data_IF_792284696914
#
_entry.id   IF_792284696914
#
_cell.length_a   1.000
_cell.length_b   1.000
_cell.length_c   1.000
_cell.angle_alpha   90.00
_cell.angle_beta   90.00
_cell.angle_gamma   90.00
#
_symmetry.space_group_name_H-M   'P 1'
#
loop_
_entity.id
_entity.type
_entity.pdbx_description
1 polymer ?
#
# COMPACT_ATOMS: atom_id res chain seq x y z
N UNK A 1 -20.82 -14.29 12.30
CA UNK A 1 -19.51 -14.97 13.24
C UNK A 1 -19.94 -16.16 14.14
N UNK A 2 -20.12 -17.29 13.05
CA UNK A 2 -20.28 -18.85 14.17
C UNK A 2 -19.76 -19.02 14.90
N UNK A 3 -17.70 -18.43 15.02
CA UNK A 3 -16.97 -18.55 15.94
C UNK A 3 -17.06 -18.21 16.51
N UNK A 4 -17.76 -17.01 16.72
CA UNK A 4 -17.73 -15.71 17.72
C UNK A 4 -16.75 -14.95 17.48
N UNK A 5 -15.77 -14.89 16.86
CA UNK A 5 -14.97 -14.02 16.08
C UNK A 5 -15.27 -12.95 15.79
N UNK A 6 -15.80 -12.02 16.17
CA UNK A 6 -15.94 -10.31 15.07
C UNK A 6 -14.52 -9.71 14.46
N UNK A 7 -14.46 -9.58 13.09
CA UNK A 7 -13.82 -9.26 12.22
C UNK A 7 -13.83 -7.30 12.41
N UNK A 8 -12.45 -7.14 12.63
CA UNK A 8 -12.41 -5.34 12.67
C UNK A 8 -12.63 -4.92 11.57
N UNK A 9 -12.23 -6.11 10.42
CA UNK A 9 -12.20 -5.46 8.80
C UNK A 9 -12.81 -6.36 7.87
N UNK A 10 -13.65 -6.11 7.28
CA UNK A 10 -13.65 -7.77 5.98
C UNK A 10 -14.20 -7.00 4.71
N UNK A 11 -12.95 -6.76 4.11
CA UNK A 11 -12.87 -6.43 2.63
C UNK A 11 -12.15 -7.39 1.14
N UNK A 12 -12.32 -6.72 0.10
CA UNK A 12 -11.99 -7.48 -1.04
C UNK A 12 -10.51 -6.65 -1.09
N UNK A 13 -9.34 -7.13 -1.33
CA UNK A 13 -8.14 -6.64 -1.77
C UNK A 13 -7.46 -7.12 -2.38
N UNK A 14 -6.72 -6.28 -3.27
CA UNK A 14 -5.89 -6.78 -4.21
C UNK A 14 -4.29 -7.30 -3.52
N UNK A 15 -3.80 -8.30 -2.78
CA UNK A 15 -2.92 -9.00 -2.64
C UNK A 15 -1.93 -9.06 -3.66
N UNK A 16 -0.24 -9.02 -3.27
CA UNK A 16 0.66 -9.08 -4.25
C UNK A 16 1.03 -10.86 -3.89
N UNK A 17 1.51 -11.27 -4.72
CA UNK A 17 2.01 -12.75 -4.84
C UNK A 17 3.59 -12.31 -4.20
N UNK A 18 3.99 -11.75 -4.70
CA UNK A 18 5.63 -11.46 -4.78
C UNK A 18 5.74 -10.15 -3.91
N UNK A 19 6.70 -8.96 -3.31
CA UNK A 19 7.19 -8.30 -3.00
C UNK A 19 8.97 -7.60 -3.57
N UNK A 20 9.10 -6.47 -3.45
CA UNK A 20 10.19 -6.00 -3.40
C UNK A 20 9.91 -4.62 -2.87
N UNK A 21 11.95 -4.98 -2.70
CA UNK A 21 12.00 -3.89 -2.05
C UNK A 21 13.06 -2.99 -2.63
N UNK A 22 12.94 -1.51 -2.79
CA UNK A 22 13.29 -0.13 -3.59
C UNK A 22 14.62 0.77 -2.58
N UNK A 23 15.33 0.89 -3.65
CA UNK A 23 16.18 1.93 -2.85
C UNK A 23 15.83 3.19 -2.30
N UNK A 24 16.14 4.46 -1.64
CA UNK A 24 15.96 5.38 -1.10
C UNK A 24 15.07 6.44 -2.14
N UNK A 25 15.78 6.96 -3.28
CA UNK A 25 15.06 7.41 -4.33
C UNK A 25 14.26 6.79 -4.91
N UNK A 26 14.62 5.75 -5.39
CA UNK A 26 13.01 5.00 -5.58
C UNK A 26 11.85 4.91 -4.66
N UNK A 27 11.99 4.55 -3.56
CA UNK A 27 11.12 4.50 -2.77
C UNK A 27 10.36 5.80 -2.60
N UNK A 28 10.96 7.42 -2.60
CA UNK A 28 10.35 8.45 -2.86
C UNK A 28 9.80 8.63 -4.18
N UNK A 29 9.95 8.17 -5.33
CA UNK A 29 9.48 8.21 -6.40
C UNK A 29 8.00 7.73 -6.88
N UNK A 30 8.21 6.21 -6.20
CA UNK A 30 7.03 5.61 -6.40
C UNK A 30 5.84 5.87 -4.97
N UNK A 31 5.95 6.91 -4.17
CA UNK A 31 5.78 7.27 -3.14
C UNK A 31 4.60 8.34 -3.52
N UNK A 32 5.17 9.55 -4.34
CA UNK A 32 5.02 10.02 -5.17
C UNK A 32 4.36 10.00 -6.12
N UNK A 33 4.29 9.09 -6.73
CA UNK A 33 2.82 8.20 -8.14
C UNK A 33 2.23 7.68 -7.77
N UNK A 34 2.01 7.09 -6.32
CA UNK A 34 1.24 6.25 -5.60
C UNK A 34 0.20 7.84 -5.27
N UNK A 35 0.59 9.02 -4.49
CA UNK A 35 0.09 9.77 -3.92
C UNK A 35 -1.17 10.40 -5.46
N UNK A 36 0.09 10.75 -6.49
CA UNK A 36 -0.82 11.23 -7.32
C UNK A 36 -2.03 10.32 -8.10
N UNK A 37 -1.53 9.50 -8.12
CA UNK A 37 -2.79 8.09 -7.89
C UNK A 37 -3.99 8.53 -7.55
N UNK A 38 -3.91 8.56 -5.84
CA UNK A 38 -5.07 8.30 -4.96
C UNK A 38 -5.53 9.73 -4.98
N UNK A 39 -5.03 10.86 -5.21
CA UNK A 39 -5.74 12.07 -6.16
C UNK A 39 -6.60 12.28 -6.88
N UNK A 40 -6.42 11.47 -7.91
CA UNK A 40 -7.74 11.20 -8.84
C UNK A 40 -9.00 10.53 -8.67
N UNK A 41 -9.64 11.82 -9.30
CA UNK A 41 -11.34 11.39 -8.86
C UNK A 41 -12.20 9.69 -9.82
N UNK A 42 -11.14 9.37 -10.40
CA UNK A 42 -11.40 8.39 -11.44
C UNK A 42 -10.83 7.11 -10.50
N UNK A 43 -9.99 6.89 -9.87
CA UNK A 43 -9.11 5.95 -9.31
C UNK A 43 -10.19 5.63 -7.35
N UNK A 44 -10.26 4.41 -7.41
CA UNK A 44 -10.73 4.01 -5.93
C UNK A 44 -10.18 3.69 -5.24
N UNK A 45 -8.95 2.94 -5.59
CA UNK A 45 -7.88 1.76 -4.18
C UNK A 45 -6.80 1.81 -5.21
N UNK A 46 -5.30 2.19 -4.80
CA UNK A 46 -4.01 1.82 -5.11
C UNK A 46 -3.80 0.64 -4.08
N UNK A 47 -2.89 0.00 -4.79
CA UNK A 47 -2.27 -1.81 -4.55
C UNK A 47 -1.07 -1.53 -5.22
N UNK A 48 -0.03 -2.07 -4.35
CA UNK A 48 1.37 -2.20 -4.64
C UNK A 48 2.44 -3.57 -4.04
N UNK A 49 3.34 -3.98 -4.40
CA UNK A 49 4.14 -4.90 -4.38
C UNK A 49 5.72 -4.31 -3.46
N UNK A 50 5.25 -3.02 -3.65
CA UNK A 50 6.81 -2.52 -2.66
C UNK A 50 5.92 -2.96 -0.92
N UNK A 51 7.84 -2.94 -0.67
CA UNK A 51 8.11 -3.06 1.15
C UNK A 51 8.29 -1.69 1.26
N UNK A 52 7.88 -1.03 1.81
CA UNK A 52 8.65 0.31 2.89
C UNK A 52 9.05 -0.13 3.99
N UNK A 53 10.46 0.31 4.02
CA UNK A 53 11.37 0.00 5.28
C UNK A 53 10.41 1.28 6.21
N UNK A 54 10.46 0.97 7.34
CA UNK A 54 9.73 1.70 8.62
C UNK A 54 10.84 3.09 9.00
N UNK A 55 11.80 2.98 8.41
CA UNK A 55 12.91 4.16 8.22
C UNK A 55 12.58 4.78 7.25
N UNK A 56 12.18 4.36 5.72
CA UNK A 56 11.86 5.02 4.75
C UNK A 56 10.59 6.03 5.09
N UNK A 57 9.77 5.67 5.44
CA UNK A 57 8.63 6.59 5.86
C UNK A 57 8.80 7.87 6.60
N UNK A 58 9.98 7.90 7.26
CA UNK A 58 10.34 8.74 8.28
C UNK A 58 10.60 10.08 6.97
N UNK A 59 11.08 10.12 6.03
CA UNK A 59 11.87 11.24 5.35
C UNK A 59 11.02 11.73 3.91
N UNK A 60 9.31 11.56 4.26
CA UNK A 60 8.22 11.58 3.28
C UNK A 60 7.57 12.39 4.42
#
# INVERSE_FOLDING_TARGET
>A
TDAGIEPDLAEVVQRPSNKIELDGEATVSVSKLIDAMEELDDVQEVSSNVIFDSDALEQI
#
